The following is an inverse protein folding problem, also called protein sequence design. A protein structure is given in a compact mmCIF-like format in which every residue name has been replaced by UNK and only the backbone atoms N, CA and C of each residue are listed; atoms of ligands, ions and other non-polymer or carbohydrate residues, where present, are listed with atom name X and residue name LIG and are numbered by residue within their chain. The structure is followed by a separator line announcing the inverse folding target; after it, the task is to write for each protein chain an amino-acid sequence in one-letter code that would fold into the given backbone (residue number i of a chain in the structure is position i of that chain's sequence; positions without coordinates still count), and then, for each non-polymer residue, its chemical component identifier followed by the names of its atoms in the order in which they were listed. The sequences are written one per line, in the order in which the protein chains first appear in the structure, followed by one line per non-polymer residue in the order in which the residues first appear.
data_IF_268224277489
#
_entry.id   IF_268224277489
#
_cell.length_a   1.000
_cell.length_b   1.000
_cell.length_c   1.000
_cell.angle_alpha   90.00
_cell.angle_beta   90.00
_cell.angle_gamma   90.00
#
_symmetry.space_group_name_H-M   'P 1'
#
loop_
_entity.id
_entity.type
_entity.pdbx_description
1 polymer ?
#
# COMPACT_ATOMS: atom_id res chain seq x y z
N UNK A 1 -7.86 -13.07 4.67
CA UNK A 1 -6.46 -14.18 5.04
C UNK A 1 -4.99 -13.49 4.61
N UNK A 2 -5.17 -11.77 4.81
CA UNK A 2 -4.15 -11.35 3.45
C UNK A 2 -3.12 -10.19 4.44
N UNK A 3 -3.38 -9.99 5.82
CA UNK A 3 -2.00 -9.22 6.32
C UNK A 3 -0.99 -9.28 7.25
N UNK A 4 -1.82 -9.95 7.62
CA UNK A 4 -0.16 -11.13 9.03
C UNK A 4 0.73 -11.83 7.66
N UNK A 5 -0.18 -12.91 7.16
CA UNK A 5 1.02 -13.75 6.20
C UNK A 5 1.76 -12.81 5.70
N UNK A 6 1.06 -11.56 4.43
CA UNK A 6 2.51 -10.86 3.78
C UNK A 6 3.08 -10.24 4.78
N UNK A 7 2.65 -9.87 6.05
CA UNK A 7 3.99 -9.27 6.96
C UNK A 7 4.94 -10.30 7.16
N UNK A 8 4.50 -11.73 7.78
CA UNK A 8 5.72 -12.63 7.80
C UNK A 8 6.26 -12.94 6.56
N UNK A 9 5.85 -13.22 5.42
CA UNK A 9 6.64 -13.78 4.65
C UNK A 9 7.48 -12.85 3.72
N UNK A 10 7.31 -10.95 3.98
CA UNK A 10 8.69 -10.01 3.99
C UNK A 10 9.25 -10.16 5.22
N UNK A 11 9.08 -10.67 6.35
CA UNK A 11 10.14 -10.74 7.52
C UNK A 11 11.47 -11.96 7.33
N UNK A 12 10.53 -13.18 6.79
CA UNK A 12 11.45 -13.73 6.10
C UNK A 12 12.82 -13.84 5.16
N UNK A 13 12.05 -12.89 3.79
CA UNK A 13 12.71 -12.47 2.71
C UNK A 13 14.03 -12.00 3.36
N UNK A 14 13.66 -10.80 3.99
CA UNK A 14 14.66 -9.80 4.77
C UNK A 14 15.85 -10.81 5.82
N UNK A 15 15.48 -11.83 6.56
CA UNK A 15 16.11 -12.35 6.96
C UNK A 15 16.71 -13.41 6.33
N UNK A 16 16.60 -13.84 5.28
CA UNK A 16 17.08 -14.86 4.61
C UNK A 16 17.93 -14.48 3.45
N UNK A 17 17.74 -12.91 3.30
CA UNK A 17 18.67 -12.07 2.47
C UNK A 17 20.31 -11.42 3.20
N UNK A 18 20.10 -11.27 4.89
CA UNK A 18 20.62 -11.34 5.77
C UNK A 18 21.57 -12.36 6.31
N UNK A 19 20.44 -13.46 6.11
CA UNK A 19 21.50 -15.13 6.18
C UNK A 19 22.41 -15.26 5.24
N UNK A 20 22.60 -15.11 3.76
CA UNK A 20 23.40 -15.27 2.86
C UNK A 20 24.89 -14.57 2.89
N UNK A 21 25.75 -15.80 2.95
CA UNK A 21 27.09 -15.56 2.98
C UNK A 21 27.94 -14.50 1.92
N UNK A 22 27.11 -14.13 0.62
CA UNK A 22 27.48 -13.22 -0.30
C UNK A 22 26.52 -12.13 -0.57
N UNK A 23 26.67 -11.33 -1.12
CA UNK A 23 25.56 -9.86 -1.51
C UNK A 23 24.73 -10.86 -3.12
N UNK A 24 25.76 -11.49 -3.70
CA UNK A 24 25.13 -11.55 -4.54
C UNK A 24 24.12 -12.78 -4.27
N UNK A 25 24.54 -14.00 -3.54
CA UNK A 25 23.51 -15.11 -2.88
C UNK A 25 22.72 -14.67 -2.12
N UNK A 26 22.52 -13.49 -1.46
CA UNK A 26 21.66 -12.41 -0.72
C UNK A 26 20.44 -11.74 -1.33
N UNK A 27 21.08 -11.59 -2.89
CA UNK A 27 20.02 -11.11 -3.64
C UNK A 27 19.43 -12.10 -4.34
N UNK A 28 19.47 -13.32 -4.54
CA UNK A 28 19.22 -14.74 -5.24
C UNK A 28 18.01 -15.02 -3.92
N UNK A 29 18.49 -15.09 -2.85
CA UNK A 29 17.80 -15.83 -1.59
C UNK A 29 16.25 -14.63 -1.47
N UNK A 30 16.11 -13.24 -1.93
CA UNK A 30 15.48 -12.37 -1.66
C UNK A 30 14.51 -12.39 -2.79
N UNK A 31 14.69 -13.05 -3.95
CA UNK A 31 14.26 -12.95 -5.22
C UNK A 31 13.28 -13.87 -5.14
N UNK A 32 13.79 -15.09 -4.49
CA UNK A 32 12.81 -16.38 -4.45
C UNK A 32 11.60 -16.01 -3.15
N UNK A 33 11.49 -14.72 -2.44
CA UNK A 33 10.46 -14.66 -1.79
C UNK A 33 10.03 -13.58 -1.70
N UNK A 34 10.57 -12.44 -2.51
CA UNK A 34 10.18 -11.07 -2.59
C UNK A 34 9.16 -11.10 -4.43
N UNK A 35 7.65 -11.54 -3.44
CA UNK A 35 6.96 -11.46 -5.05
C UNK A 35 6.70 -10.22 -5.62
N UNK A 36 6.92 -9.35 -4.76
CA UNK A 36 6.83 -7.82 -5.19
C UNK A 36 7.58 -7.76 -6.68
N UNK A 37 8.94 -7.89 -5.96
CA UNK A 37 10.39 -7.55 -6.49
C UNK A 37 11.02 -6.37 -5.94
N UNK A 38 10.03 -5.28 -5.12
CA UNK A 38 10.87 -3.99 -4.80
C UNK A 38 12.10 -4.12 -3.88
N UNK A 39 11.96 -5.40 -3.14
CA UNK A 39 13.07 -5.49 -2.31
C UNK A 39 14.16 -5.70 -2.78
N UNK A 40 13.89 -6.52 -3.83
CA UNK A 40 15.01 -7.16 -4.58
C UNK A 40 15.64 -5.81 -5.58
N UNK A 41 14.89 -5.12 -6.31
CA UNK A 41 15.28 -4.31 -6.95
C UNK A 41 16.12 -3.10 -6.30
N UNK A 42 15.70 -2.68 -5.03
CA UNK A 42 16.71 -1.63 -4.09
C UNK A 42 17.88 -2.24 -4.35
N UNK A 43 18.27 -3.76 -3.39
CA UNK A 43 18.84 -4.74 -2.82
C UNK A 43 19.84 -4.85 -4.14
N UNK A 44 19.22 -4.55 -5.74
CA UNK A 44 20.64 -4.83 -6.85
C UNK A 44 20.95 -3.11 -7.07
N UNK A 45 19.81 -2.41 -7.37
CA UNK A 45 20.26 -0.83 -6.96
C UNK A 45 21.23 -0.55 -6.34
N UNK A 46 21.41 -0.97 -5.00
CA UNK A 46 22.24 -0.23 -4.05
C UNK A 46 23.50 -1.22 -4.47
N UNK A 47 23.45 -2.36 -4.48
CA UNK A 47 24.79 -2.89 -4.89
C UNK A 47 25.40 -2.71 -6.27
N UNK A 48 24.99 -2.18 -7.41
CA UNK A 48 25.47 -1.37 -8.82
C UNK A 48 25.88 -0.07 -8.52
N UNK A 49 25.17 0.47 -7.51
CA UNK A 49 25.44 2.07 -7.81
C UNK A 49 26.98 1.87 -6.46
N UNK A 50 26.92 1.05 -5.79
CA UNK A 50 27.99 0.83 -4.89
C UNK A 50 29.30 0.43 -5.67
N UNK A 51 28.90 -0.74 -6.78
CA UNK A 51 29.68 -0.78 -7.44
C UNK A 51 30.35 0.26 -8.89
N UNK A 52 29.51 0.99 -9.31
CA UNK A 52 29.46 1.79 -10.24
C UNK A 52 30.30 3.22 -9.70
N UNK A 53 30.42 3.00 -8.70
CA UNK A 53 31.22 4.29 -7.75
C UNK A 53 32.92 3.76 -7.70
N UNK A 54 32.87 2.71 -7.19
CA UNK A 54 34.04 1.75 -7.28
C UNK A 54 35.01 2.08 -8.60
N UNK A 55 33.84 2.08 -9.40
CA UNK A 55 35.26 1.34 -11.02
C UNK A 55 35.34 3.31 -11.43
N UNK A 56 34.23 4.06 -11.47
CA UNK A 56 34.27 5.21 -12.12
C UNK A 56 34.14 6.42 -10.89
N UNK A 57 35.02 6.26 -9.84
CA UNK A 57 34.53 7.78 -8.83
C UNK A 57 35.76 8.89 -9.29
N UNK A 58 36.63 8.33 -10.02
CA UNK A 58 37.77 9.52 -10.73
C UNK A 58 36.92 10.31 -11.93
N UNK A 59 35.77 9.96 -13.06
CA UNK A 59 35.57 10.33 -14.30
C UNK A 59 33.96 10.82 -14.08
N UNK A 60 33.72 11.74 -14.27
CA UNK A 60 32.59 12.74 -14.84
C UNK A 60 32.12 13.58 -14.24
N UNK A 61 30.59 14.44 -14.34
CA UNK A 61 30.05 15.95 -13.61
C UNK A 61 30.36 15.28 -12.12
N UNK A 62 30.45 14.48 -11.18
CA UNK A 62 30.37 13.70 -9.84
C UNK A 62 31.12 13.27 -9.38
N UNK A 63 32.66 13.87 -10.05
CA UNK A 63 34.26 13.69 -9.70
C UNK A 63 33.95 14.39 -8.09
N UNK A 64 34.36 13.48 -6.92
CA UNK A 64 33.91 13.90 -5.62
C UNK A 64 32.77 13.93 -4.52
N UNK A 65 32.07 13.16 -5.27
CA UNK A 65 30.67 13.03 -4.57
C UNK A 65 30.93 11.26 -3.59
N UNK A 66 30.69 11.66 -2.27
CA UNK A 66 31.12 10.04 -1.51
C UNK A 66 30.07 9.12 -2.24
N UNK A 67 31.10 7.99 -1.43
CA UNK A 67 30.21 6.20 -2.42
C UNK A 67 29.19 6.71 -1.37
N UNK A 68 29.10 6.92 0.05
CA UNK A 68 28.17 6.60 1.01
C UNK A 68 26.86 7.67 -0.13
N UNK A 69 27.03 8.89 -0.04
CA UNK A 69 26.17 9.48 -0.94
C UNK A 69 25.14 9.32 -2.13
N UNK A 70 26.22 8.67 -2.89
CA UNK A 70 26.03 7.91 -3.99
C UNK A 70 25.06 7.20 -4.38
N UNK A 71 25.49 5.96 -2.93
CA UNK A 71 24.24 5.05 -2.54
C UNK A 71 23.35 5.21 -1.84
N UNK A 72 22.65 6.49 -0.77
CA UNK A 72 21.90 7.00 -0.63
C UNK A 72 20.88 7.51 -1.69
N UNK A 73 21.39 7.91 -2.69
CA UNK A 73 20.60 8.78 -3.56
C UNK A 73 20.20 7.63 -4.59
N UNK A 74 20.84 6.52 -4.62
CA UNK A 74 20.03 5.43 -5.40
C UNK A 74 19.12 4.61 -4.83
N UNK A 75 19.46 4.48 -3.46
CA UNK A 75 18.07 3.58 -2.56
C UNK A 75 17.42 5.07 -2.02
N UNK A 76 17.40 6.09 -2.17
CA UNK A 76 16.20 6.95 -2.06
C UNK A 76 15.45 6.50 -3.32
N UNK A 77 15.65 6.85 -4.62
CA UNK A 77 15.15 6.70 -5.73
C UNK A 77 14.47 6.04 -5.89
N UNK A 78 14.85 4.34 -5.57
CA UNK A 78 13.93 2.81 -5.26
C UNK A 78 13.06 3.08 -4.69
N UNK A 79 13.01 3.83 -3.06
CA UNK A 79 12.06 3.87 -2.21
C UNK A 79 10.64 4.90 -3.03
N UNK A 80 11.19 6.42 -3.41
CA UNK A 80 10.16 7.04 -4.53
C UNK A 80 9.54 6.08 -5.59
N UNK A 81 10.49 4.89 -6.48
CA UNK A 81 9.80 4.36 -7.05
C UNK A 81 8.86 3.02 -6.34
N UNK A 82 9.36 2.71 -6.04
CA UNK A 82 8.12 1.47 -5.03
C UNK A 82 7.30 2.47 -4.37
N UNK A 83 7.10 3.42 -3.62
CA UNK A 83 6.14 4.40 -3.31
C UNK A 83 5.05 4.64 -4.37
N UNK A 84 5.58 4.43 -5.66
CA UNK A 84 4.33 4.99 -6.99
C UNK A 84 4.19 4.04 -7.04
N UNK A 85 4.56 2.62 -7.10
CA UNK A 85 4.29 1.44 -7.58
C UNK A 85 3.16 0.97 -6.65
N UNK A 86 3.11 0.99 -5.23
CA UNK A 86 2.45 0.77 -3.94
C UNK A 86 1.06 1.55 -4.17
N UNK A 87 1.17 3.21 -4.62
CA UNK A 87 -0.28 3.91 -4.61
C UNK A 87 -0.62 3.59 -5.88
N UNK A 88 -0.17 3.22 -7.18
CA UNK A 88 -1.27 2.84 -7.92
C UNK A 88 -2.35 2.27 -7.72
N UNK A 89 -2.21 1.14 -7.44
CA UNK A 89 -3.51 0.34 -6.81
C UNK A 89 -4.35 0.80 -5.54
N UNK A 90 -4.58 1.81 -4.98
CA UNK A 90 -5.23 2.30 -4.44
C UNK A 90 -6.10 3.59 -5.20
N UNK A 91 -5.56 4.48 -6.10
CA UNK A 91 -6.39 4.93 -7.58
C UNK A 91 -7.51 4.28 -7.83
N UNK A 92 -7.33 3.45 -8.30
CA UNK A 92 -8.43 2.49 -8.89
C UNK A 92 -9.34 1.89 -7.45
N UNK A 93 -9.08 1.62 -6.49
CA UNK A 93 -9.99 1.56 -5.46
C UNK A 93 -10.82 2.72 -5.03
N UNK A 94 -9.82 3.93 -5.13
CA UNK A 94 -10.76 5.50 -4.81
C UNK A 94 -11.83 5.23 -5.79
N UNK A 95 -11.45 5.86 -6.62
CA UNK A 95 -12.47 5.75 -8.57
C UNK A 95 -13.28 4.29 -7.99
N UNK A 96 -13.27 3.47 -7.74
CA UNK A 96 -14.51 2.59 -7.85
C UNK A 96 -15.31 2.94 -6.38
N UNK A 97 -15.02 3.38 -5.21
CA UNK A 97 -15.76 3.70 -4.32
C UNK A 97 -16.29 4.81 -4.48
N UNK A 98 -15.61 6.01 -5.50
CA UNK A 98 -16.43 7.28 -5.64
C UNK A 98 -17.38 6.79 -6.52
N UNK A 99 -17.67 5.91 -7.40
CA UNK A 99 -18.76 5.50 -8.41
C UNK A 99 -19.70 4.78 -8.30
N UNK A 100 -19.21 3.67 -6.97
CA UNK A 100 -20.21 2.91 -6.15
C UNK A 100 -22.14 3.71 -6.17
N UNK A 101 -21.63 4.52 -5.11
CA UNK A 101 -22.80 5.37 -5.07
C UNK A 101 -24.61 6.19 -6.07
N UNK A 102 -23.57 6.31 -7.28
CA UNK A 102 -23.83 6.57 -8.41
C UNK A 102 -24.43 5.27 -9.59
N UNK A 103 -24.04 4.17 -9.40
CA UNK A 103 -24.60 2.89 -9.76
C UNK A 103 -25.78 2.77 -8.33
N UNK A 104 -25.86 2.72 -7.84
CA UNK A 104 -27.16 2.87 -6.62
C UNK A 104 -28.00 3.62 -6.74
N UNK A 105 -27.61 5.24 -7.25
CA UNK A 105 -28.66 5.64 -7.65
C UNK A 105 -29.56 5.54 -9.25
N UNK A 106 -28.62 5.07 -9.59
CA UNK A 106 -29.29 5.06 -11.30
C UNK A 106 -30.17 3.54 -11.18
N UNK A 107 -29.52 2.64 -10.66
CA UNK A 107 -30.90 1.71 -10.08
C UNK A 107 -32.10 1.79 -9.26
N UNK A 108 -32.39 3.07 -8.77
CA UNK A 108 -33.41 3.56 -8.27
C UNK A 108 -34.00 4.20 -9.24
N UNK A 109 -33.37 4.97 -10.09
CA UNK A 109 -34.08 5.78 -11.23
C UNK A 109 -34.47 5.00 -12.27
N UNK A 110 -33.47 4.02 -12.62
CA UNK A 110 -34.06 2.80 -13.76
C UNK A 110 -35.81 2.01 -12.92
N UNK A 111 -35.97 1.45 -11.40
CA UNK A 111 -37.04 1.43 -10.83
C UNK A 111 -38.26 2.34 -10.93
N UNK A 112 -38.02 3.23 -11.36
CA UNK A 112 -39.28 4.48 -10.98
C UNK A 112 -39.59 4.22 -12.91
N UNK A 113 -38.53 4.58 -13.31
CA UNK A 113 -38.81 4.64 -14.55
C UNK A 113 -39.92 3.38 -15.50
N UNK A 114 -39.07 2.56 -14.92
CA UNK A 114 -40.39 1.17 -14.86
C UNK A 114 -41.42 1.16 -14.75
N UNK A 115 -41.81 1.51 -13.19
CA UNK A 115 -43.09 1.81 -12.39
C UNK A 115 -43.40 2.56 -13.27
N UNK A 116 -43.22 3.30 -13.75
CA UNK A 116 -44.18 5.15 -14.59
C UNK A 116 -44.53 4.39 -16.10
N UNK A 117 -43.49 3.72 -16.49
CA UNK A 117 -44.33 2.93 -18.12
C UNK A 117 -44.95 2.15 -18.24
N UNK A 118 -45.08 1.47 -17.06
CA UNK A 118 -46.35 0.65 -16.72
C UNK A 118 -47.65 1.11 -15.93
N UNK A 119 -47.80 2.04 -15.94
CA UNK A 119 -48.46 3.22 -15.35
C UNK A 119 -49.45 3.66 -16.38
N UNK A 120 -48.37 4.45 -17.32
CA UNK A 120 -48.69 5.18 -18.43
C UNK A 120 -48.99 4.48 -19.93
N UNK A 121 -49.73 3.33 -19.74
CA UNK A 121 -51.19 2.37 -20.77
C UNK A 121 -52.21 2.63 -19.65
N UNK A 122 -52.81 3.09 -18.81
CA UNK A 122 -53.84 3.24 -18.03
C UNK A 122 -55.03 4.76 -18.57
N UNK A 123 -55.78 4.82 -19.04
CA UNK A 123 -56.38 6.04 -19.98
C UNK A 123 -57.77 6.80 -18.86
N UNK A 124 -57.90 6.25 -17.54
CA UNK A 124 -58.42 7.03 -16.76
C UNK A 124 -58.10 7.59 -15.30
N UNK A 125 -58.14 8.84 -15.03
CA UNK A 125 -56.71 9.17 -13.92
C UNK A 125 -58.46 10.11 -13.12
N UNK A 126 -59.02 9.42 -12.10
CA UNK A 126 -59.66 10.47 -11.29
C UNK A 126 -58.69 10.88 -9.53
N UNK A 127 -58.69 11.37 -8.99
CA UNK A 127 -58.16 11.71 -7.70
C UNK A 127 -57.95 11.28 -6.59
N UNK A 128 -59.37 10.10 -6.57
CA UNK A 128 -59.56 9.27 -5.73
C UNK A 128 -59.16 8.23 -5.86
N UNK A 129 -58.86 7.59 -7.47
CA UNK A 129 -57.73 6.87 -7.88
C UNK A 129 -56.03 6.91 -7.69
N UNK A 130 -55.66 8.16 -6.83
CA UNK A 130 -54.52 9.04 -6.79
C UNK A 130 -53.85 7.89 -5.60
N UNK A 131 -54.74 8.02 -4.62
CA UNK A 131 -54.19 7.63 -3.55
C UNK A 131 -53.25 5.97 -3.71
N UNK A 132 -53.63 4.98 -4.56
CA UNK A 132 -53.13 3.64 -4.78
C UNK A 132 -51.65 3.57 -5.59
N UNK A 133 -51.39 4.41 -6.80
CA UNK A 133 -50.45 5.09 -7.32
C UNK A 133 -49.06 6.08 -6.28
N UNK A 134 -49.63 6.78 -5.88
CA UNK A 134 -49.05 7.35 -4.56
C UNK A 134 -48.28 6.69 -3.64
N UNK A 135 -49.16 5.80 -3.49
CA UNK A 135 -48.76 4.48 -2.14
C UNK A 135 -47.74 3.38 -2.77
N UNK A 136 -47.90 3.36 -4.02
CA UNK A 136 -47.00 2.20 -5.10
C UNK A 136 -45.79 3.14 -5.06
N UNK A 137 -45.71 4.51 -5.38
CA UNK A 137 -44.21 5.18 -5.37
C UNK A 137 -43.81 5.52 -4.18
N UNK A 138 -44.38 5.33 -3.17
CA UNK A 138 -43.40 5.46 -1.43
C UNK A 138 -43.15 4.08 -1.20
N UNK A 139 -44.07 2.79 -1.57
CA UNK A 139 -43.18 1.54 -1.62
C UNK A 139 -42.07 1.30 -2.46
N UNK A 140 -41.85 1.61 -3.24
CA UNK A 140 -41.36 1.65 -4.19
C UNK A 140 -39.86 2.48 -3.59
N UNK A 141 -39.70 3.38 -3.17
CA UNK A 141 -39.35 4.48 -2.60
C UNK A 141 -38.46 3.83 -0.84
N UNK A 142 -39.36 3.27 -0.44
CA UNK A 142 -39.12 2.30 0.92
C UNK A 142 -38.35 1.39 0.55
N UNK A 143 -38.74 0.38 -0.84
CA UNK A 143 -37.73 -1.05 -1.48
C UNK A 143 -36.53 -0.27 -1.44
N UNK A 144 -36.50 0.79 -2.21
CA UNK A 144 -35.05 1.13 -2.59
C UNK A 144 -34.10 2.11 -1.51
N UNK A 145 -34.73 2.57 -0.30
CA UNK A 145 -33.84 2.56 0.75
C UNK A 145 -33.97 1.44 1.79
N UNK A 146 -34.67 0.31 1.72
CA UNK A 146 -34.31 -1.18 2.12
C UNK A 146 -33.41 -1.73 1.60
N UNK A 147 -32.83 -2.08 0.14
CA UNK A 147 -32.04 -2.42 -0.39
C UNK A 147 -30.99 -1.45 -0.29
N UNK A 148 -30.58 0.35 0.36
CA UNK A 148 -29.68 0.78 -0.14
C UNK A 148 -29.07 0.66 0.98
N UNK A 149 -29.92 0.93 2.59
CA UNK A 149 -29.22 0.73 3.59
C UNK A 149 -28.08 -1.00 3.86
N UNK A 150 -29.05 -1.56 3.91
CA UNK A 150 -28.42 -2.59 3.96
C UNK A 150 -27.02 -3.33 3.23
N UNK A 151 -27.13 -2.82 1.36
CA UNK A 151 -26.25 -2.57 0.30
C UNK A 151 -24.86 -1.47 0.77
N UNK A 152 -25.42 -0.64 1.93
CA UNK A 152 -24.48 0.78 2.16
C UNK A 152 -23.59 -0.41 3.37
N UNK A 153 -24.17 -1.15 4.30
CA UNK A 153 -23.92 -1.49 5.47
C UNK A 153 -23.41 -2.49 5.01
N UNK A 154 -23.08 -3.31 4.03
CA UNK A 154 -22.18 -4.82 3.51
C UNK A 154 -21.67 -4.45 2.73
N UNK A 155 -21.81 -3.38 1.69
CA UNK A 155 -20.59 -3.12 0.91
C UNK A 155 -19.64 -1.92 1.31
N UNK A 156 -20.32 -1.05 1.76
CA UNK A 156 -19.41 -0.02 2.15
C UNK A 156 -18.65 -0.02 3.69
N UNK A 157 -18.82 -0.26 4.38
CA UNK A 157 -18.52 -0.87 5.75
C UNK A 157 -16.88 -1.49 5.31
N UNK A 158 -17.45 -3.10 4.70
CA UNK A 158 -16.25 -3.99 4.08
C UNK A 158 -15.37 -3.09 3.24
N UNK A 159 -16.02 -2.25 2.89
CA UNK A 159 -14.78 -1.75 1.34
C UNK A 159 -13.98 -0.85 2.21
N UNK A 160 -14.61 0.31 3.30
CA UNK A 160 -13.69 1.56 3.98
C UNK A 160 -12.67 0.76 4.94
N UNK A 161 -13.08 -0.83 5.08
CA UNK A 161 -12.32 -1.25 6.24
C UNK A 161 -11.18 -2.21 5.78
N UNK A 162 -10.95 -2.49 4.46
CA UNK A 162 -10.47 -3.11 3.01
C UNK A 162 -9.70 -2.01 3.05
N UNK A 163 -9.92 -0.72 2.50
CA UNK A 163 -9.19 0.61 2.22
C UNK A 163 -7.96 1.18 3.53
N UNK A 164 -8.77 1.10 4.62
CA UNK A 164 -7.91 1.55 5.77
C UNK A 164 -7.12 0.30 6.19
N UNK A 165 -6.84 -1.31 5.99
CA UNK A 165 -6.25 -2.12 5.82
C UNK A 165 -4.56 -1.95 5.20
N UNK A 166 -5.27 -1.71 3.37
CA UNK A 166 -4.65 -1.64 2.47
C UNK A 166 -3.40 -0.58 2.87
N UNK A 167 -4.07 0.79 3.23
CA UNK A 167 -3.20 1.89 3.49
C UNK A 167 -2.44 1.35 4.58
N UNK A 168 -2.62 0.74 6.14
CA UNK A 168 -1.95 0.27 7.05
C UNK A 168 -0.57 -0.40 6.51
N UNK A 169 -1.25 -1.56 5.58
CA UNK A 169 -0.11 -2.52 4.97
C UNK A 169 1.04 -2.19 4.19
N UNK A 170 0.23 -1.17 3.49
CA UNK A 170 1.30 0.12 2.60
C UNK A 170 2.45 0.84 3.22
N UNK A 171 2.31 1.44 4.47
CA UNK A 171 2.43 2.45 5.37
C UNK A 171 4.01 1.30 5.71
N UNK A 172 3.75 -0.22 6.44
CA UNK A 172 4.47 -0.86 6.98
C UNK A 172 5.71 -1.30 6.08
N UNK A 173 4.96 -1.74 4.86
CA UNK A 173 6.00 -2.07 3.80
C UNK A 173 6.65 -1.08 3.41
N UNK A 174 6.43 0.41 3.45
CA UNK A 174 7.46 1.45 3.22
C UNK A 174 8.85 1.70 4.18
N UNK A 175 7.84 1.53 5.37
CA UNK A 175 8.62 1.58 6.66
C UNK A 175 9.80 0.34 6.77
N UNK A 176 9.27 -0.79 6.26
CA UNK A 176 10.24 -1.89 5.78
C UNK A 176 11.60 -1.49 5.18
N UNK A 177 10.71 -0.84 3.77
CA UNK A 177 11.99 -0.63 3.10
C UNK A 177 12.97 0.17 3.18
N UNK A 178 12.69 1.17 3.83
CA UNK A 178 13.10 2.56 4.49
C UNK A 178 14.34 1.92 5.75
N UNK A 179 13.49 0.79 6.91
CA UNK A 179 14.95 0.15 7.46
C UNK A 179 15.78 -0.86 6.46
N UNK A 180 15.39 -1.21 5.85
CA UNK A 180 16.30 -2.03 4.67
C UNK A 180 17.13 -1.31 3.98
N UNK A 181 16.98 -0.35 3.40
CA UNK A 181 17.55 0.86 2.85
C UNK A 181 18.94 1.42 3.31
N UNK A 182 18.58 1.59 5.10
CA UNK A 182 19.64 2.24 5.97
C UNK A 182 20.51 0.91 6.46
N UNK A 183 20.27 0.02 6.36
CA UNK A 183 20.89 -1.37 6.91
C UNK A 183 21.77 -1.86 5.52
N UNK A 184 21.29 -1.61 4.69
CA UNK A 184 21.85 -1.67 3.31
C UNK A 184 22.91 -0.91 2.95
N UNK A 185 22.74 0.42 2.90
CA UNK A 185 23.44 1.45 2.73
C UNK A 185 24.92 1.19 3.78
N UNK A 186 24.24 0.70 5.36
CA UNK A 186 25.54 0.81 6.26
C UNK A 186 26.45 -0.47 5.35
N UNK A 187 26.08 -1.49 5.14
CA UNK A 187 26.70 -2.49 4.46
C UNK A 187 27.70 -2.85 3.48
N UNK A 188 27.15 -1.80 2.77
CA UNK A 188 27.67 -1.25 1.45
C UNK A 188 28.29 -0.14 1.29
N UNK A 189 28.76 0.56 2.68
CA UNK A 189 29.92 1.71 2.38
C UNK A 189 30.69 1.01 3.84
N UNK A 190 30.13 0.37 4.79
CA UNK A 190 31.20 -0.04 5.94
C UNK A 190 31.20 -1.13 5.86
N UNK A 191 30.96 -2.03 5.29
CA UNK A 191 30.73 -3.91 5.34
C UNK A 191 30.13 -4.28 6.66
N UNK A 192 29.66 -3.24 7.46
CA UNK A 192 28.78 -3.75 8.48
C UNK A 192 27.31 -4.08 8.46
N UNK A 193 26.70 -4.57 9.27
CA UNK A 193 25.62 -3.86 9.40
C UNK A 193 25.26 -3.10 10.39
N UNK A 194 24.40 -1.55 10.24
CA UNK A 194 24.21 -1.07 10.78
C UNK A 194 22.71 -0.88 11.44
N UNK A 195 22.75 -1.98 12.35
CA UNK A 195 21.03 -1.85 12.77
C UNK A 195 21.26 -0.80 13.38
N UNK A 196 20.13 0.35 13.54
CA UNK A 196 19.73 0.94 14.53
C UNK A 196 19.49 0.51 16.01
N UNK A 197 20.41 0.40 16.48
CA UNK A 197 20.11 -0.25 18.08
C UNK A 197 21.57 -1.38 18.07
N UNK A 198 22.64 -1.64 17.62
CA UNK A 198 23.49 -2.42 18.19
C UNK A 198 24.53 -0.74 19.30
N UNK A 199 24.06 -1.75 20.37
CA UNK A 199 24.81 -0.88 21.88
C UNK A 199 25.97 -0.77 21.78
N UNK A 200 26.49 0.05 20.97
CA UNK A 200 28.61 0.42 20.85
C UNK A 200 28.65 0.87 21.90
N UNK A 201 27.50 1.65 23.30
CA UNK A 201 28.09 2.45 24.30
C UNK A 201 27.03 1.74 25.67
N UNK A 202 27.93 0.89 25.94
CA UNK A 202 27.39 0.75 27.13
C UNK A 202 26.88 1.88 28.57
N UNK A 203 25.74 1.85 28.21
CA UNK A 203 25.76 2.53 29.70
C UNK A 203 25.28 2.27 30.62
N UNK A 204 25.78 1.36 31.03
CA UNK A 204 25.50 1.04 32.39
C UNK A 204 26.83 1.30 32.86
N UNK A 205 28.11 1.43 32.35
CA UNK A 205 29.31 2.00 32.77
C UNK A 205 29.05 3.45 33.68
N UNK A 206 28.41 3.76 32.71
CA UNK A 206 28.02 5.60 33.30
C UNK A 206 27.14 5.78 34.38
N UNK A 207 26.42 4.53 34.61
CA UNK A 207 25.54 4.52 36.36
C UNK A 207 26.41 4.01 37.12
N UNK A 208 27.26 3.12 36.64
CA UNK A 208 27.55 2.98 38.27
C UNK A 208 29.16 3.50 39.13
N UNK A 209 29.40 4.45 38.13
CA UNK A 209 30.20 5.15 39.11
C UNK A 209 29.62 6.89 40.15
N UNK A 210 28.27 6.94 39.95
CA UNK A 210 27.77 7.87 41.00
C UNK A 210 27.35 7.65 42.67
N UNK A 211 27.92 6.06 42.74
CA UNK A 211 27.57 5.75 44.35
C UNK A 211 29.17 5.77 44.83
N UNK A 212 29.56 6.77 45.63
CA UNK A 212 30.63 6.94 46.18
C UNK A 212 31.18 8.02 46.71
#
# INVERSE_FOLDING_TARGET
MSCTRAGVVLGGALASFWGAPSLPAAIEAIRGQDRTGIFTSMAVAGANAAGLHREHSDRGIGAGVSVSEFVTRSLRSQIVDAQASIESGLTFLASVGSTAPFIGLFGTVWGIYHALVGLSGATQVVLDKVAGPVGEALIMTAGGLFVAIPAVLAVAIPAVLAYNAFTRGNRLTLARLDGFAHDLHAYLTTGLRGRPGDKLVDLGVVRGGRSG
#
